data_IF_684939188866
#
_entry.id   IF_684939188866
#
_cell.length_a   1.000
_cell.length_b   1.000
_cell.length_c   1.000
_cell.angle_alpha   90.00
_cell.angle_beta   90.00
_cell.angle_gamma   90.00
#
_symmetry.space_group_name_H-M   'P 1'
#
loop_
_entity.id
_entity.type
_entity.pdbx_description
1 polymer ?
#
# COMPACT_ATOMS: atom_id res chain seq x y z
N UNK A 1 22.33 24.58 2.03
CA UNK A 1 23.12 23.55 0.49
C UNK A 1 22.64 22.15 0.83
N UNK A 2 21.68 21.59 0.38
CA UNK A 2 21.36 20.26 0.87
C UNK A 2 22.12 19.01 0.20
N UNK A 3 22.98 18.42 0.66
CA UNK A 3 24.28 17.51 -0.11
C UNK A 3 23.11 16.52 -0.82
N UNK A 4 23.58 16.28 -2.16
CA UNK A 4 22.94 15.09 -3.01
C UNK A 4 23.37 14.11 -2.79
N UNK A 5 22.28 13.30 -2.28
CA UNK A 5 22.70 11.73 -1.63
C UNK A 5 22.76 11.22 -3.24
N UNK A 6 23.70 10.86 -3.46
CA UNK A 6 24.29 9.68 -4.52
C UNK A 6 23.87 8.03 -4.36
N UNK A 7 22.74 7.78 -4.32
CA UNK A 7 22.41 6.32 -4.19
C UNK A 7 22.52 6.39 -5.76
N UNK A 8 23.47 5.35 -5.78
CA UNK A 8 23.63 4.22 -7.13
C UNK A 8 21.87 3.54 -6.72
N UNK A 9 21.49 4.30 -7.66
CA UNK A 9 19.84 2.55 -7.24
C UNK A 9 20.29 1.52 -8.32
N UNK A 10 19.77 0.27 -7.71
CA UNK A 10 20.35 -0.73 -9.02
C UNK A 10 19.29 -0.72 -9.44
N UNK A 11 19.67 -0.59 -11.18
CA UNK A 11 18.92 -0.75 -12.46
C UNK A 11 17.80 -1.08 -12.31
N UNK A 12 17.26 -2.39 -10.89
CA UNK A 12 16.36 -3.08 -10.69
C UNK A 12 16.10 -3.18 -9.42
N UNK A 13 15.53 -1.89 -8.37
CA UNK A 13 15.59 -2.35 -6.82
C UNK A 13 14.43 -2.67 -6.85
N UNK A 14 14.61 -4.03 -5.58
CA UNK A 14 13.63 -4.35 -4.65
C UNK A 14 12.65 -3.07 -4.05
N UNK A 15 11.61 -3.91 -3.92
CA UNK A 15 10.32 -2.92 -3.50
C UNK A 15 9.71 -3.48 -2.42
N UNK A 16 9.94 -3.02 -1.12
CA UNK A 16 8.98 -3.17 -0.30
C UNK A 16 7.89 -2.18 0.35
N UNK A 17 6.96 -2.70 -0.36
CA UNK A 17 5.47 -1.80 0.34
C UNK A 17 4.97 -2.50 1.75
N UNK A 18 4.51 -1.55 3.18
CA UNK A 18 4.40 -1.32 4.32
C UNK A 18 3.38 -0.64 4.40
N UNK A 19 1.87 -1.19 4.13
CA UNK A 19 0.57 -0.90 4.81
C UNK A 19 0.76 -1.03 6.27
N UNK A 20 0.43 -0.20 7.31
CA UNK A 20 -0.31 -0.13 8.13
C UNK A 20 -1.82 -0.02 8.56
N UNK A 21 -2.44 -0.53 9.51
CA UNK A 21 -4.10 -0.19 9.45
C UNK A 21 -4.13 0.61 10.39
N UNK A 22 -4.90 1.45 9.71
CA UNK A 22 -5.83 2.52 10.80
C UNK A 22 -4.63 3.23 11.52
N UNK A 23 -3.44 3.51 10.96
CA UNK A 23 -2.51 4.20 11.78
C UNK A 23 -2.60 5.88 11.30
N UNK A 24 -2.89 6.47 12.31
CA UNK A 24 -2.65 7.87 11.71
C UNK A 24 -1.42 8.34 12.03
N UNK A 25 -1.40 10.43 11.76
CA UNK A 25 -0.04 10.58 12.17
C UNK A 25 0.12 10.78 13.67
N UNK A 26 -0.14 9.74 14.90
CA UNK A 26 0.55 10.08 15.94
C UNK A 26 2.43 9.30 16.35
N UNK A 27 2.98 9.56 14.97
CA UNK A 27 4.38 8.98 14.94
C UNK A 27 4.80 9.95 15.01
N UNK A 28 6.17 10.07 15.61
CA UNK A 28 6.95 10.88 16.65
C UNK A 28 7.85 11.37 14.89
N UNK A 29 8.31 10.58 13.68
CA UNK A 29 8.73 11.98 12.24
C UNK A 29 7.58 12.74 12.20
N UNK A 30 6.18 12.76 12.63
CA UNK A 30 5.28 13.79 12.23
C UNK A 30 5.39 14.48 13.57
N UNK A 31 5.40 14.80 14.64
CA UNK A 31 5.23 15.47 16.15
C UNK A 31 3.73 14.98 16.64
N UNK A 32 3.76 13.83 16.23
CA UNK A 32 2.39 12.95 16.58
C UNK A 32 2.61 12.67 18.36
N UNK A 33 1.68 11.93 19.08
CA UNK A 33 1.22 11.92 20.53
C UNK A 33 2.60 11.48 21.21
N UNK A 34 3.00 12.34 22.31
CA UNK A 34 4.05 12.27 23.18
C UNK A 34 4.51 10.91 23.44
N UNK A 35 3.57 10.03 23.79
CA UNK A 35 3.24 8.84 24.57
C UNK A 35 3.47 8.05 23.38
N UNK A 36 3.59 7.87 22.33
CA UNK A 36 4.13 7.18 20.87
C UNK A 36 5.03 6.84 20.74
N UNK A 37 5.73 5.90 20.90
CA UNK A 37 7.27 5.21 20.73
C UNK A 37 7.63 4.23 19.31
N UNK A 38 7.99 5.26 18.60
CA UNK A 38 7.93 4.88 16.89
C UNK A 38 9.18 4.83 16.65
N UNK A 39 10.69 4.60 17.35
CA UNK A 39 11.44 4.85 17.10
C UNK A 39 12.22 3.89 15.54
N UNK A 40 11.76 3.06 15.22
CA UNK A 40 12.04 2.54 14.07
C UNK A 40 11.64 3.20 12.91
N UNK A 41 10.13 3.52 13.04
CA UNK A 41 9.46 4.31 12.14
C UNK A 41 9.73 5.82 11.52
N UNK A 42 10.78 6.33 12.84
CA UNK A 42 11.59 7.56 13.06
C UNK A 42 13.03 7.46 12.24
N UNK A 43 13.64 6.13 12.54
CA UNK A 43 15.02 5.84 11.81
C UNK A 43 14.40 5.65 10.08
N UNK A 44 13.51 5.31 9.92
CA UNK A 44 13.12 4.97 8.67
C UNK A 44 12.85 6.24 7.93
N UNK A 45 12.33 7.59 8.47
CA UNK A 45 11.58 8.42 8.13
C UNK A 45 12.76 9.60 7.46
N UNK A 46 13.62 9.23 8.64
CA UNK A 46 15.13 10.15 8.57
C UNK A 46 16.09 9.80 7.53
N UNK A 47 15.93 8.70 6.79
CA UNK A 47 16.68 7.60 6.03
C UNK A 47 16.35 7.89 4.12
N UNK A 48 15.13 8.38 4.49
CA UNK A 48 14.46 8.78 2.97
C UNK A 48 13.75 9.85 2.81
N UNK A 49 12.80 9.76 2.26
CA UNK A 49 11.32 11.05 2.52
C UNK A 49 10.45 10.79 2.97
N UNK A 50 9.87 12.34 3.83
CA UNK A 50 8.98 12.45 4.51
C UNK A 50 7.88 13.09 3.38
N UNK A 51 6.51 12.95 3.59
CA UNK A 51 5.90 13.71 2.83
C UNK A 51 4.33 13.49 4.36
N UNK A 52 4.92 15.05 4.35
CA UNK A 52 4.24 15.91 5.72
C UNK A 52 2.56 16.04 5.57
N UNK A 53 2.10 15.96 3.98
CA UNK A 53 0.72 16.00 3.67
C UNK A 53 0.35 15.17 2.95
N UNK A 54 0.21 13.71 3.21
CA UNK A 54 -0.04 12.45 2.12
C UNK A 54 -1.71 12.19 2.96
N UNK A 55 -2.58 12.63 1.90
CA UNK A 55 -3.78 12.01 2.02
C UNK A 55 -4.66 10.41 1.35
N UNK A 56 -5.08 9.91 2.04
CA UNK A 56 -6.00 9.13 1.20
C UNK A 56 -7.19 8.99 0.61
N UNK A 57 -7.15 8.52 -0.87
CA UNK A 57 -8.62 8.44 -1.19
C UNK A 57 -9.41 8.61 -0.97
N UNK A 58 -10.04 7.82 0.29
CA UNK A 58 -11.21 7.41 1.09
C UNK A 58 -10.61 7.41 2.33
N UNK A 59 -11.57 7.58 3.39
CA UNK A 59 -11.48 7.35 4.77
C UNK A 59 -11.59 6.13 4.85
N UNK A 60 -11.79 5.16 4.08
CA UNK A 60 -12.41 3.49 4.60
C UNK A 60 -11.19 2.98 3.85
N UNK A 61 -11.26 1.41 4.05
CA UNK A 61 -10.30 0.59 4.10
C UNK A 61 -10.36 0.12 2.71
N UNK A 62 -11.67 -0.32 2.28
CA UNK A 62 -11.43 -0.85 1.26
C UNK A 62 -11.30 -0.34 0.13
N UNK A 63 -11.86 1.07 -0.33
CA UNK A 63 -12.18 1.76 -1.29
C UNK A 63 -10.45 2.78 -1.28
N UNK A 64 -10.16 2.87 -0.10
CA UNK A 64 -8.39 3.63 0.09
C UNK A 64 -7.73 2.11 -0.51
N UNK A 65 -7.74 1.32 -0.06
CA UNK A 65 -6.57 0.15 -0.39
C UNK A 65 -6.88 -0.59 -2.17
N UNK A 66 -8.17 -0.47 -2.49
CA UNK A 66 -8.19 -0.41 -4.06
C UNK A 66 -7.53 0.66 -4.48
N UNK A 67 -7.75 2.08 -4.04
CA UNK A 67 -7.10 3.35 -5.11
C UNK A 67 -5.54 2.97 -4.91
N UNK A 68 -4.78 2.75 -4.02
CA UNK A 68 -3.57 2.17 -4.05
C UNK A 68 -3.08 1.23 -5.09
N UNK A 69 -4.18 0.11 -4.81
CA UNK A 69 -3.74 -1.59 -5.65
C UNK A 69 -3.97 -1.08 -6.69
N UNK A 70 -4.76 -0.31 -7.87
CA UNK A 70 -5.63 0.04 -8.87
C UNK A 70 -4.77 1.67 -9.53
N UNK A 71 -4.17 2.11 -8.39
CA UNK A 71 -4.00 3.74 -9.20
C UNK A 71 -4.94 4.35 -9.22
N UNK A 72 -6.53 3.82 -9.27
CA UNK A 72 -7.71 4.70 -9.44
C UNK A 72 -8.47 5.59 -8.20
N UNK A 73 -9.07 6.36 -8.62
CA UNK A 73 -9.64 7.37 -7.62
C UNK A 73 -11.44 6.23 -7.67
N UNK A 74 -11.94 6.54 -6.35
CA UNK A 74 -13.06 5.45 -5.76
C UNK A 74 -14.46 6.59 -6.99
N UNK A 75 -14.06 7.45 -7.28
CA UNK A 75 -15.38 8.09 -8.17
C UNK A 75 -15.10 7.10 -9.59
N UNK A 76 -13.26 7.13 -9.85
CA UNK A 76 -13.49 6.06 -10.94
C UNK A 76 -14.08 4.45 -10.83
N UNK A 77 -14.07 3.83 -9.79
CA UNK A 77 -14.28 2.41 -9.69
C UNK A 77 -15.03 2.30 -9.09
N UNK A 78 -16.13 2.89 -8.33
CA UNK A 78 -17.17 2.58 -7.45
C UNK A 78 -17.60 1.98 -6.63
N UNK A 79 -16.56 1.64 -6.13
CA UNK A 79 -16.09 1.75 -4.84
C UNK A 79 -15.99 2.40 -3.69
N UNK A 80 -17.09 2.69 -2.72
CA UNK A 80 -17.27 3.20 -1.53
C UNK A 80 -17.53 2.76 0.10
N UNK A 81 -17.74 1.34 -0.51
CA UNK A 81 -17.58 0.40 1.14
C UNK A 81 -16.90 -0.56 1.12
N UNK A 82 -17.19 -1.11 2.08
CA UNK A 82 -16.13 -2.39 2.75
C UNK A 82 -16.67 -3.37 2.27
N UNK A 83 -18.09 -4.09 1.47
CA UNK A 83 -18.63 -4.93 1.15
C UNK A 83 -18.30 -5.36 -0.41
N UNK A 84 -17.85 -4.33 -0.95
CA UNK A 84 -17.48 -4.85 -2.32
C UNK A 84 -16.48 -5.13 -2.60
N UNK A 85 -15.77 -6.08 -3.36
CA UNK A 85 -14.65 -6.98 -3.89
C UNK A 85 -14.44 -6.61 -5.23
N UNK A 86 -13.75 -5.70 -5.61
CA UNK A 86 -13.17 -5.27 -6.77
C UNK A 86 -13.20 -6.21 -7.93
N UNK A 87 -13.14 -6.98 -7.62
CA UNK A 87 -12.26 -8.25 -9.09
C UNK A 87 -14.22 -9.01 -9.07
N UNK A 88 -15.51 -8.69 -8.43
CA UNK A 88 -16.55 -8.86 -8.47
C UNK A 88 -17.08 -8.43 -9.72
N UNK A 89 -16.20 -6.81 -9.90
CA UNK A 89 -17.23 -5.96 -10.62
C UNK A 89 -16.51 -6.37 -12.11
N UNK A 90 -17.40 -6.27 -13.21
CA UNK A 90 -17.06 -7.30 -14.35
C UNK A 90 -16.32 -6.13 -15.18
N UNK A 91 -16.48 -4.88 -15.21
CA UNK A 91 -15.04 -3.75 -15.72
C UNK A 91 -14.07 -3.62 -15.16
N UNK A 92 -13.48 -4.25 -13.58
CA UNK A 92 -12.19 -4.28 -13.85
C UNK A 92 -11.80 -5.64 -13.19
N UNK A 93 -12.18 -6.73 -13.66
CA UNK A 93 -12.04 -8.24 -13.77
C UNK A 93 -10.68 -8.13 -14.09
N UNK A 94 -10.10 -7.50 -15.67
CA UNK A 94 -8.75 -8.20 -15.92
C UNK A 94 -7.94 -6.84 -15.62
N UNK A 95 -8.19 -6.24 -14.65
CA UNK A 95 -7.67 -4.93 -14.76
C UNK A 95 -6.23 -5.28 -13.71
N UNK A 96 -4.66 -4.79 -14.19
CA UNK A 96 -3.69 -4.60 -13.54
C UNK A 96 -3.23 -3.92 -12.33
N UNK A 97 -3.60 -4.68 -11.22
CA UNK A 97 -2.86 -4.31 -10.34
C UNK A 97 -1.79 -3.92 -10.17
N UNK A 98 -0.63 -2.97 -8.78
CA UNK A 98 0.16 -2.52 -8.39
C UNK A 98 1.19 -4.10 -8.52
N UNK A 99 0.75 -5.05 -7.48
CA UNK A 99 1.68 -6.52 -7.61
C UNK A 99 2.14 -6.85 -8.83
N UNK A 100 0.56 -7.42 -10.22
CA UNK A 100 0.71 -7.63 -11.11
C UNK A 100 1.42 -6.64 -12.03
N UNK A 101 1.31 -5.45 -12.39
CA UNK A 101 2.48 -5.25 -12.65
C UNK A 101 3.65 -5.27 -12.57
N UNK A 102 4.37 -5.23 -11.37
CA UNK A 102 5.66 -6.00 -10.97
C UNK A 102 6.10 -7.10 -11.59
N UNK A 103 4.70 -7.99 -11.39
CA UNK A 103 5.09 -9.57 -12.00
C UNK A 103 5.00 -9.25 -13.52
N UNK A 104 4.39 -8.74 -13.88
CA UNK A 104 4.57 -8.35 -15.96
C UNK A 104 6.19 -7.92 -16.55
N UNK A 105 6.68 -7.52 -15.26
CA UNK A 105 8.11 -6.75 -15.45
C UNK A 105 9.21 -7.59 -15.30
N UNK A 106 9.05 -8.76 -14.47
CA UNK A 106 10.01 -9.50 -14.39
C UNK A 106 10.44 -9.38 -12.98
N UNK A 107 9.43 -8.84 -12.00
CA UNK A 107 9.59 -8.95 -10.43
C UNK A 107 9.37 -10.31 -9.79
N UNK A 108 9.22 -10.73 -8.66
CA UNK A 108 8.54 -11.77 -7.96
C UNK A 108 7.80 -11.21 -6.88
N UNK A 109 6.62 -11.21 -6.77
CA UNK A 109 5.42 -10.43 -5.89
C UNK A 109 5.37 -11.39 -4.77
N UNK A 110 5.57 -10.60 -3.59
CA UNK A 110 5.01 -11.37 -2.49
C UNK A 110 4.35 -10.80 -1.93
N UNK A 111 3.12 -11.38 -1.22
CA UNK A 111 2.03 -10.66 -0.58
C UNK A 111 1.80 -11.13 1.03
N UNK A 112 1.45 -10.40 1.81
CA UNK A 112 1.05 -10.72 3.15
C UNK A 112 0.61 -9.63 4.01
N UNK A 113 -0.28 -10.31 5.25
CA UNK A 113 -1.20 -9.47 6.07
C UNK A 113 -2.22 -9.06 5.49
N UNK A 114 -2.95 -7.45 5.65
CA UNK A 114 -3.98 -6.67 5.36
C UNK A 114 -3.58 -5.87 4.33
N UNK A 115 -3.77 -6.30 3.07
CA UNK A 115 -3.08 -5.48 1.79
C UNK A 115 -4.00 -5.29 1.15
N UNK A 116 -5.50 -5.57 0.83
CA UNK A 116 -6.86 -5.56 0.30
C UNK A 116 -7.66 -5.88 1.73
N UNK A 117 -9.03 -5.16 1.41
CA UNK A 117 -10.16 -5.03 2.53
C UNK A 117 -10.82 -6.57 2.25
N UNK A 118 -11.53 -7.64 3.60
CA UNK A 118 -12.33 -8.30 2.94
C UNK A 118 -13.51 -8.25 3.14
N UNK A 119 -13.72 -8.15 2.19
CA UNK A 119 -14.85 -8.17 1.56
C UNK A 119 -15.85 -9.92 1.68
N UNK A 120 -16.77 -10.22 2.43
CA UNK A 120 -17.08 -11.58 2.27
C UNK A 120 -16.33 -12.68 2.09
N UNK A 121 -15.25 -12.35 2.98
CA UNK A 121 -14.26 -13.69 3.20
C UNK A 121 -13.11 -13.96 2.14
N UNK A 122 -13.21 -12.42 1.02
CA UNK A 122 -12.02 -12.68 0.15
C UNK A 122 -10.97 -11.98 0.84
N UNK A 123 -9.49 -12.21 1.04
CA UNK A 123 -8.79 -12.11 1.93
C UNK A 123 -7.69 -11.30 0.87
N UNK A 124 -7.20 -11.57 -0.65
CA UNK A 124 -6.57 -11.20 -1.52
C UNK A 124 -6.68 -11.13 -2.85
N UNK A 125 -6.10 -10.49 -3.87
CA UNK A 125 -6.10 -10.79 -5.26
C UNK A 125 -5.05 -12.18 -5.51
N UNK A 126 -6.26 -13.17 -6.03
CA UNK A 126 -4.68 -14.62 -5.78
C UNK A 126 -4.07 -13.88 -7.21
N UNK A 127 -4.10 -13.59 -8.62
CA UNK A 127 -3.57 -13.47 -9.55
C UNK A 127 -2.31 -11.92 -9.12
N UNK A 128 -2.24 -11.94 -7.92
CA UNK A 128 -1.21 -10.69 -7.56
C UNK A 128 0.08 -11.10 -7.27
N UNK A 129 0.29 -12.33 -6.83
CA UNK A 129 1.65 -12.76 -6.09
C UNK A 129 2.04 -14.35 -6.47
N UNK A 130 3.13 -14.28 -6.41
CA UNK A 130 4.02 -15.41 -6.41
C UNK A 130 3.87 -16.49 -5.19
N UNK A 131 4.08 -15.71 -4.54
CA UNK A 131 4.22 -16.12 -2.64
C UNK A 131 3.15 -15.57 -1.67
N UNK A 132 2.43 -15.66 -0.81
CA UNK A 132 1.78 -15.47 0.19
C UNK A 132 2.15 -16.09 1.17
N UNK A 133 2.06 -14.75 2.27
CA UNK A 133 2.88 -15.22 3.77
C UNK A 133 1.03 -14.47 4.58
N UNK A 134 0.86 -16.24 5.23
CA UNK A 134 -0.13 -15.66 6.30
C UNK A 134 0.32 -15.14 7.29
N UNK A 135 -0.04 -14.19 7.97
CA UNK A 135 0.37 -13.82 9.34
C UNK A 135 -0.93 -14.55 10.22
N UNK A 136 -1.40 -15.60 10.44
CA UNK A 136 -1.76 -16.44 11.56
C UNK A 136 -0.97 -16.71 12.08
#
# INVERSE_FOLDING_TARGET
MIPAINCLAAERPNVLFIAVDDLNDWVGCLGGHPQAKTPNIDKLAKRGILFEQAHCAAPLCSPSRTAIMMGLRPSTTGIYGNLNWFRDMPQYKDWVTLPQYFRKHGYTAWGGGKLYHQAHGKFSDAGAWDHVYSTR
#
